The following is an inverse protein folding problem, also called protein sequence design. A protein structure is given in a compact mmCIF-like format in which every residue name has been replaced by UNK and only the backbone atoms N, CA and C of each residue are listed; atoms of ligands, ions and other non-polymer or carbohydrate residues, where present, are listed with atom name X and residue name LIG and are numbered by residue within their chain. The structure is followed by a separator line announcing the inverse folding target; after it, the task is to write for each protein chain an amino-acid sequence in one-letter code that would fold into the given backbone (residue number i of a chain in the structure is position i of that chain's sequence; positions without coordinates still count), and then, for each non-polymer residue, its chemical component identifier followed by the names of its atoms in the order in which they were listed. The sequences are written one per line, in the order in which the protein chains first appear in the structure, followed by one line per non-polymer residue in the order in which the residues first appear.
data_IF_475695789157
#
_entry.id   IF_475695789157
#
_cell.length_a   1.000
_cell.length_b   1.000
_cell.length_c   1.000
_cell.angle_alpha   90.00
_cell.angle_beta   90.00
_cell.angle_gamma   90.00
#
_symmetry.space_group_name_H-M   'P 1'
#
loop_
_entity.id
_entity.type
_entity.pdbx_description
1 polymer ?
#
# COMPACT_ATOMS: atom_id res chain seq x y z
N UNK A 1 -32.41 9.02 13.13
CA UNK A 1 -31.39 9.14 13.93
C UNK A 1 -29.97 8.81 13.40
N UNK A 2 -28.73 9.53 12.58
CA UNK A 2 -28.08 8.80 12.06
C UNK A 2 -27.07 8.49 13.64
N UNK A 3 -26.88 7.36 13.54
CA UNK A 3 -25.79 6.15 14.31
C UNK A 3 -24.47 6.84 13.72
N UNK A 4 -23.75 7.50 14.03
CA UNK A 4 -22.34 7.86 13.71
C UNK A 4 -21.41 6.57 13.84
N UNK A 5 -21.26 6.04 12.72
CA UNK A 5 -20.01 4.72 12.53
C UNK A 5 -18.56 4.88 12.86
N UNK A 6 -18.52 6.21 13.82
CA UNK A 6 -17.37 6.25 13.98
C UNK A 6 -16.90 5.52 15.59
N UNK A 7 -18.00 4.59 16.02
CA UNK A 7 -17.59 3.45 16.90
C UNK A 7 -16.84 2.47 16.82
N UNK A 8 -16.76 2.41 15.69
CA UNK A 8 -15.87 0.72 15.44
C UNK A 8 -14.69 0.64 15.99
N UNK A 9 -14.74 0.26 17.11
CA UNK A 9 -13.88 -0.44 18.04
C UNK A 9 -12.78 -0.40 17.44
N UNK A 10 -11.22 0.14 17.77
CA UNK A 10 -10.01 0.44 17.40
C UNK A 10 -9.80 -0.73 17.99
N UNK A 11 -10.25 -1.68 18.69
CA UNK A 11 -10.01 -3.31 19.00
C UNK A 11 -10.67 -4.14 17.74
N UNK A 12 -11.67 -3.61 17.09
CA UNK A 12 -11.97 -4.68 15.87
C UNK A 12 -11.33 -4.01 14.23
N UNK A 13 -10.42 -3.05 14.64
CA UNK A 13 -9.46 -2.82 13.70
C UNK A 13 -8.48 -3.66 13.75
N UNK A 14 -8.40 -5.24 13.98
CA UNK A 14 -6.81 -5.69 14.28
C UNK A 14 -5.92 -5.62 13.02
N UNK A 15 -4.83 -4.79 13.13
CA UNK A 15 -3.87 -4.45 12.53
C UNK A 15 -3.60 -4.15 10.82
N UNK A 16 -2.69 -3.07 11.04
CA UNK A 16 -3.03 -2.52 9.35
C UNK A 16 -1.87 -3.28 9.10
N UNK A 17 -2.19 -4.38 7.83
CA UNK A 17 -1.47 -5.14 7.15
C UNK A 17 -1.78 -5.45 5.42
N UNK A 18 -0.62 -5.21 5.02
CA UNK A 18 -0.48 -5.94 3.58
C UNK A 18 0.23 -6.85 3.80
N UNK A 19 -0.71 -7.91 2.82
CA UNK A 19 -0.09 -8.75 2.51
C UNK A 19 0.40 -8.37 0.91
N UNK A 20 2.10 -8.86 1.01
CA UNK A 20 3.22 -8.54 -0.36
C UNK A 20 3.42 -9.31 -1.11
N UNK A 21 3.03 -8.99 -2.52
CA UNK A 21 3.09 -11.12 -3.13
C UNK A 21 5.11 -10.62 -4.12
N UNK A 22 5.61 -11.07 -4.11
CA UNK A 22 7.17 -10.67 -4.69
C UNK A 22 7.02 -11.19 -5.91
N UNK A 23 7.42 -10.56 -6.92
CA UNK A 23 7.64 -10.71 -8.58
C UNK A 23 8.70 -10.23 -8.82
N UNK A 24 9.61 -10.11 -8.40
CA UNK A 24 11.71 -10.17 -8.10
C UNK A 24 12.25 -11.01 -8.16
N UNK A 25 12.58 -12.01 -9.09
CA UNK A 25 13.52 -12.86 -8.48
C UNK A 25 14.98 -12.94 -9.14
N UNK A 26 15.82 -12.01 -9.60
CA UNK A 26 16.79 -11.60 -9.94
C UNK A 26 17.90 -12.14 -8.90
N UNK A 27 19.27 -12.39 -9.27
CA UNK A 27 20.33 -12.34 -8.09
C UNK A 27 20.37 -10.63 -7.49
N UNK A 28 20.11 -9.78 -8.30
CA UNK A 28 20.03 -8.60 -7.52
C UNK A 28 18.98 -7.92 -6.58
N UNK A 29 17.78 -8.59 -7.37
CA UNK A 29 16.40 -8.45 -6.20
C UNK A 29 16.60 -9.08 -5.08
N UNK A 30 16.85 -10.51 -5.01
CA UNK A 30 17.90 -11.15 -3.93
C UNK A 30 17.99 -11.26 -3.01
N UNK A 31 19.17 -10.17 -3.24
CA UNK A 31 19.92 -9.46 -2.25
C UNK A 31 19.44 -8.53 -2.19
N UNK A 32 18.82 -7.32 -2.50
CA UNK A 32 18.51 -6.61 -2.42
C UNK A 32 16.48 -6.49 -1.35
N UNK A 33 16.21 -7.37 -1.61
CA UNK A 33 14.97 -7.87 -0.89
C UNK A 33 15.25 -7.48 0.48
N UNK A 34 15.71 -8.44 1.42
CA UNK A 34 15.86 -8.13 3.04
C UNK A 34 15.65 -6.53 3.05
N UNK A 35 16.90 -5.84 2.54
CA UNK A 35 17.13 -4.70 2.75
C UNK A 35 15.94 -3.45 2.50
N UNK A 36 15.12 -3.74 1.54
CA UNK A 36 14.61 -3.00 0.91
C UNK A 36 12.95 -3.38 1.67
N UNK A 37 12.66 -4.56 2.08
CA UNK A 37 11.82 -4.78 3.28
C UNK A 37 11.74 -4.00 4.71
N UNK A 38 13.11 -3.79 5.40
CA UNK A 38 13.66 -3.64 6.62
C UNK A 38 13.21 -1.77 6.31
N UNK A 39 13.69 -1.37 5.29
CA UNK A 39 13.37 0.30 5.04
C UNK A 39 12.28 0.40 4.74
N UNK A 40 11.45 -0.31 3.99
CA UNK A 40 9.90 0.32 4.16
C UNK A 40 9.22 0.44 5.32
N UNK A 41 9.67 -1.14 5.99
CA UNK A 41 8.85 -1.56 7.20
C UNK A 41 9.40 -0.21 8.32
N UNK A 42 10.33 0.18 8.65
CA UNK A 42 11.57 0.97 9.49
C UNK A 42 10.61 2.23 8.69
N UNK A 43 10.66 2.72 7.93
CA UNK A 43 10.36 4.44 7.09
C UNK A 43 8.65 4.47 7.77
N UNK A 44 8.09 3.25 7.83
CA UNK A 44 6.14 3.07 7.89
C UNK A 44 5.95 3.33 9.45
N UNK A 45 6.54 2.29 9.92
CA UNK A 45 6.69 2.62 11.31
C UNK A 45 7.14 3.52 11.98
N UNK A 46 8.43 4.16 11.88
CA UNK A 46 8.82 4.90 13.04
C UNK A 46 8.78 6.47 12.24
N UNK A 47 8.48 6.65 10.75
CA UNK A 47 8.19 8.14 10.32
C UNK A 47 6.92 8.28 10.01
N UNK A 48 6.35 7.39 8.24
CA UNK A 48 5.23 7.97 7.44
C UNK A 48 4.03 7.74 8.57
N UNK A 49 4.07 6.66 9.76
CA UNK A 49 2.56 6.77 10.09
C UNK A 49 2.73 8.18 11.39
N UNK A 50 3.92 8.97 11.80
CA UNK A 50 4.10 10.00 12.33
C UNK A 50 3.84 11.57 11.55
N UNK A 51 3.61 11.16 10.31
CA UNK A 51 4.04 12.18 9.07
C UNK A 51 2.61 13.34 9.05
N UNK A 52 1.62 12.93 9.47
CA UNK A 52 0.27 13.43 9.61
C UNK A 52 0.27 14.77 11.06
N UNK A 53 1.22 14.02 11.69
CA UNK A 53 0.90 14.55 13.50
C UNK A 53 2.35 15.39 12.96
N UNK A 54 3.35 15.47 12.37
CA UNK A 54 4.24 16.65 11.91
C UNK A 54 3.92 17.87 11.15
N UNK A 55 3.00 17.53 10.10
CA UNK A 55 2.04 18.20 9.29
C UNK A 55 1.37 19.58 10.02
N UNK A 56 0.29 18.59 11.35
CA UNK A 56 -0.42 19.89 11.50
C UNK A 56 -0.12 19.84 13.07
N UNK A 57 1.28 19.96 13.19
CA UNK A 57 1.82 20.73 14.56
C UNK A 57 0.81 19.48 15.93
N UNK A 58 1.12 18.43 16.01
CA UNK A 58 0.39 17.95 16.75
C UNK A 58 1.15 17.19 18.10
N UNK A 59 1.50 17.38 19.18
CA UNK A 59 2.62 16.87 20.09
C UNK A 59 2.37 15.81 20.72
N UNK A 60 1.33 15.21 21.08
CA UNK A 60 0.48 13.81 21.18
C UNK A 60 0.73 12.99 19.99
N UNK A 61 1.96 11.51 20.10
CA UNK A 61 1.93 10.48 19.16
C UNK A 61 1.58 9.02 19.69
N UNK A 62 0.65 9.16 20.77
CA UNK A 62 0.39 7.81 21.28
C UNK A 62 -0.28 7.38 20.54
N UNK A 63 -1.44 7.57 19.90
CA UNK A 63 -2.13 6.73 18.71
C UNK A 63 -1.32 6.87 17.54
N UNK A 64 -0.23 7.35 17.36
CA UNK A 64 0.54 7.14 16.15
C UNK A 64 1.64 5.50 16.31
N UNK A 65 2.23 5.79 17.58
CA UNK A 65 2.86 4.81 18.15
C UNK A 65 2.26 3.28 18.19
N UNK A 66 0.79 3.40 18.72
CA UNK A 66 -0.02 1.72 18.31
C UNK A 66 -0.18 1.18 17.03
N UNK A 67 -0.32 2.82 16.45
CA UNK A 67 -0.57 2.25 14.72
C UNK A 67 0.44 2.03 14.09
N UNK A 68 1.70 2.13 14.92
CA UNK A 68 3.19 1.91 14.30
C UNK A 68 3.43 0.26 14.45
N UNK A 69 3.08 0.10 16.01
CA UNK A 69 3.21 -1.61 16.85
C UNK A 69 2.41 -2.73 16.06
N UNK A 70 1.41 -2.26 15.33
CA UNK A 70 0.25 -2.62 14.51
C UNK A 70 -0.02 -2.69 13.53
N UNK A 71 1.30 -2.26 12.40
CA UNK A 71 1.69 -2.53 11.36
C UNK A 71 2.42 -4.17 11.03
N UNK A 72 1.51 -4.46 9.91
CA UNK A 72 2.29 -5.38 9.60
C UNK A 72 2.70 -5.56 7.99
N UNK A 73 3.54 -6.34 7.61
CA UNK A 73 4.58 -6.75 6.00
C UNK A 73 3.94 -7.90 5.96
N UNK A 74 3.09 -8.82 5.71
CA UNK A 74 2.80 -10.19 5.43
C UNK A 74 3.68 -10.51 3.98
N UNK A 75 4.92 -10.82 3.79
CA UNK A 75 5.32 -11.54 2.58
C UNK A 75 5.03 -13.06 2.55
N UNK A 76 4.18 -13.33 1.12
CA UNK A 76 4.17 -13.90 0.58
C UNK A 76 4.68 -14.75 -0.80
N UNK A 77 5.27 -15.90 -0.47
CA UNK A 77 6.07 -16.40 -1.71
C UNK A 77 5.44 -17.37 -1.80
N UNK A 78 4.28 -17.46 -3.38
CA UNK A 78 3.87 -18.58 -3.86
C UNK A 78 4.74 -19.20 -5.37
N UNK A 79 4.98 -20.54 -4.92
CA UNK A 79 5.86 -21.42 -6.23
C UNK A 79 5.03 -20.89 -7.43
N UNK A 80 3.52 -20.71 -7.53
CA UNK A 80 3.25 -20.01 -9.09
C UNK A 80 3.26 -18.81 -9.07
N UNK A 81 3.49 -18.06 -8.03
CA UNK A 81 3.92 -16.29 -8.06
C UNK A 81 5.23 -16.59 -8.87
N UNK A 82 5.97 -16.72 -8.27
CA UNK A 82 7.71 -17.49 -8.82
C UNK A 82 7.55 -17.43 -10.14
N UNK A 83 6.39 -18.36 -10.90
CA UNK A 83 6.64 -18.52 -12.37
C UNK A 83 6.42 -17.84 -13.06
N UNK A 84 5.85 -16.38 -12.17
CA UNK A 84 5.11 -15.41 -13.48
C UNK A 84 6.06 -14.10 -13.70
N UNK A 85 7.35 -14.27 -12.72
CA UNK A 85 8.48 -13.53 -12.59
C UNK A 85 8.03 -11.79 -13.81
N UNK A 86 7.44 -11.05 -12.94
CA UNK A 86 6.86 -9.51 -13.22
C UNK A 86 8.08 -8.29 -12.74
N UNK A 87 9.38 -8.63 -13.49
CA UNK A 87 10.52 -7.57 -12.77
C UNK A 87 9.79 -6.29 -12.84
N UNK A 88 8.75 -5.81 -13.84
CA UNK A 88 8.75 -4.42 -13.97
C UNK A 88 7.17 -4.78 -14.86
N UNK A 89 6.54 -4.01 -12.58
CA UNK A 89 5.01 -3.90 -13.38
C UNK A 89 4.69 -2.85 -14.32
N UNK A 90 5.17 -1.94 -14.80
CA UNK A 90 4.68 -0.86 -15.77
C UNK A 90 4.96 -1.59 -17.08
N UNK A 91 4.95 -2.85 -17.37
CA UNK A 91 5.00 -3.54 -18.12
C UNK A 91 4.13 -4.91 -18.41
N UNK A 92 3.34 -4.77 -17.38
CA UNK A 92 2.55 -5.65 -17.16
C UNK A 92 1.35 -5.92 -17.81
N UNK A 93 0.70 -6.81 -18.48
CA UNK A 93 -0.52 -6.87 -18.76
C UNK A 93 -1.47 -6.87 -18.24
N UNK A 94 -2.93 -6.59 -18.76
CA UNK A 94 -3.76 -7.19 -17.51
C UNK A 94 -4.20 -8.04 -17.02
N UNK A 95 -3.73 -9.16 -18.10
CA UNK A 95 -3.68 -10.95 -17.42
C UNK A 95 -2.75 -11.49 -16.71
N UNK A 96 -1.92 -10.47 -17.11
CA UNK A 96 -0.88 -10.73 -15.65
C UNK A 96 -1.02 -10.11 -14.12
N UNK A 97 -1.84 -8.95 -14.24
CA UNK A 97 -2.46 -8.90 -12.99
C UNK A 97 -3.21 -9.46 -12.40
N UNK A 98 -4.10 -9.85 -13.89
CA UNK A 98 -5.60 -10.69 -13.08
C UNK A 98 -4.78 -11.92 -12.28
N UNK A 99 -3.57 -12.51 -12.85
CA UNK A 99 -3.06 -14.12 -13.08
C UNK A 99 -2.39 -13.30 -11.30
N UNK A 100 -2.32 -12.45 -11.18
CA UNK A 100 -1.90 -11.96 -9.78
C UNK A 100 -2.61 -11.88 -8.39
N UNK A 101 -3.84 -11.44 -9.18
CA UNK A 101 -4.87 -11.17 -8.43
C UNK A 101 -5.52 -12.48 -8.01
N UNK A 102 -5.71 -13.81 -8.66
CA UNK A 102 -5.87 -15.34 -8.55
C UNK A 102 -5.01 -15.90 -7.36
N UNK A 103 -3.79 -15.17 -7.78
CA UNK A 103 -2.82 -15.88 -6.36
C UNK A 103 -3.72 -14.98 -4.68
N UNK A 104 -3.37 -13.96 -5.05
CA UNK A 104 -4.15 -13.16 -3.88
C UNK A 104 -4.93 -13.54 -3.61
N UNK A 105 -6.24 -14.13 -4.08
CA UNK A 105 -7.71 -14.58 -3.59
C UNK A 105 -7.50 -16.01 -3.36
N UNK A 106 -6.81 -16.83 -4.09
CA UNK A 106 -6.58 -18.30 -3.27
C UNK A 106 -5.69 -17.85 -1.75
N UNK A 107 -4.21 -17.30 -1.70
CA UNK A 107 -4.29 -16.98 -0.41
C UNK A 107 -5.39 -16.38 0.44
N UNK A 108 -6.56 -15.45 0.18
CA UNK A 108 -7.36 -14.91 0.84
C UNK A 108 -8.76 -16.51 1.22
N UNK A 109 -9.09 -17.27 0.43
CA UNK A 109 -9.82 -18.01 0.94
C UNK A 109 -9.07 -19.31 1.73
N UNK A 110 -7.77 -19.13 1.81
CA UNK A 110 -7.02 -20.16 2.88
C UNK A 110 -6.84 -19.45 3.90
N UNK A 111 -6.36 -18.03 4.15
CA UNK A 111 -6.64 -17.64 5.53
C UNK A 111 -7.81 -16.98 5.93
N UNK A 112 -9.01 -16.83 5.40
CA UNK A 112 -10.25 -16.47 6.19
C UNK A 112 -10.56 -18.03 6.34
N UNK A 113 -10.74 -19.31 5.41
CA UNK A 113 -11.17 -20.37 5.92
C UNK A 113 -12.79 -20.53 5.74
N UNK A 114 -13.32 -21.50 6.58
CA UNK A 114 -14.69 -21.69 6.10
C UNK A 114 -15.82 -20.83 7.18
N UNK A 115 -15.63 -19.71 7.41
CA UNK A 115 -15.95 -18.33 8.35
C UNK A 115 -17.08 -17.85 7.18
N UNK A 116 -18.33 -17.30 7.99
CA UNK A 116 -19.26 -16.70 7.39
C UNK A 116 -18.71 -15.15 7.58
N UNK A 117 -17.94 -14.62 6.71
CA UNK A 117 -17.40 -13.74 6.84
C UNK A 117 -16.88 -12.88 5.45
N UNK A 118 -17.23 -12.04 5.14
CA UNK A 118 -16.71 -11.25 3.97
C UNK A 118 -15.62 -11.05 4.18
N UNK A 119 -15.02 -11.45 2.84
CA UNK A 119 -13.30 -10.88 2.84
C UNK A 119 -13.67 -9.50 2.61
N UNK A 120 -14.47 -9.06 1.88
CA UNK A 120 -14.74 -7.20 0.84
C UNK A 120 -14.66 -6.29 2.49
N UNK A 121 -14.96 -7.20 3.56
CA UNK A 121 -15.20 -6.11 5.09
C UNK A 121 -14.64 -5.90 5.60
N UNK A 122 -12.89 -6.68 4.77
CA UNK A 122 -11.92 -6.31 5.71
C UNK A 122 -10.65 -5.72 4.58
N UNK A 123 -10.34 -4.90 4.95
CA UNK A 123 -9.03 -4.18 3.80
C UNK A 123 -7.96 -5.06 3.67
N UNK A 124 -7.73 -5.89 4.42
CA UNK A 124 -6.73 -6.57 5.01
C UNK A 124 -6.90 -7.82 3.23
N UNK A 125 -7.99 -8.06 3.04
CA UNK A 125 -8.64 -8.79 2.12
C UNK A 125 -8.91 -8.59 0.42
N UNK A 126 -8.82 -7.03 0.75
CA UNK A 126 -9.23 -6.43 -0.33
C UNK A 126 -8.39 -6.15 -1.68
N UNK A 127 -7.05 -6.03 -1.42
CA UNK A 127 -5.63 -5.34 -1.78
C UNK A 127 -4.58 -6.05 -1.14
N UNK A 128 -3.16 -5.99 -1.82
CA UNK A 128 -1.90 -6.55 -1.82
C UNK A 128 -0.94 -5.08 -2.69
N UNK A 129 -0.01 -5.76 -1.90
CA UNK A 129 1.41 -4.47 -2.67
C UNK A 129 2.30 -5.85 -3.61
N UNK A 130 2.80 -5.12 -4.59
CA UNK A 130 3.50 -5.71 -5.13
C UNK A 130 4.81 -4.90 -5.26
N UNK A 131 6.24 -5.24 -4.83
CA UNK A 131 7.31 -4.92 -5.19
C UNK A 131 7.89 -5.59 -5.89
N UNK A 132 8.13 -4.87 -7.37
CA UNK A 132 9.05 -5.08 -8.34
C UNK A 132 10.06 -4.67 -8.45
N UNK A 133 11.30 -4.60 -9.31
CA UNK A 133 13.04 -4.63 -9.16
C UNK A 133 12.92 -2.86 -9.14
N UNK A 134 12.21 -1.99 -9.71
CA UNK A 134 12.12 -0.73 -9.59
C UNK A 134 11.75 0.09 -8.25
N UNK A 135 10.69 -0.51 -7.97
CA UNK A 135 10.38 -0.38 -6.46
C UNK A 135 11.31 -0.83 -5.55
N UNK A 136 12.25 -1.95 -5.29
CA UNK A 136 12.86 -2.27 -4.54
C UNK A 136 13.86 -1.63 -4.31
N UNK A 137 14.91 -0.81 -5.89
CA UNK A 137 15.74 -0.37 -5.87
C UNK A 137 15.49 1.22 -5.29
N UNK A 138 14.23 1.52 -5.65
CA UNK A 138 13.75 2.70 -4.71
C UNK A 138 14.07 2.53 -3.53
N UNK A 139 13.77 1.60 -2.80
CA UNK A 139 13.05 1.71 -1.30
C UNK A 139 14.46 1.40 -0.90
N UNK A 140 16.00 0.50 -1.51
CA UNK A 140 17.10 0.34 -1.03
C UNK A 140 17.81 1.60 -1.24
N UNK A 141 17.04 2.76 -1.95
CA UNK A 141 18.07 4.13 -2.28
C UNK A 141 17.29 5.25 -0.54
N UNK A 142 16.38 5.03 -0.09
CA UNK A 142 16.12 5.75 1.20
C UNK A 142 17.33 5.42 2.19
N UNK A 143 17.43 6.94 2.85
CA UNK A 143 18.54 6.69 3.81
C UNK A 143 17.97 5.50 4.97
N UNK A 144 19.15 4.77 5.36
CA UNK A 144 19.12 4.25 6.53
C UNK A 144 18.36 4.60 7.93
N UNK A 145 18.65 5.62 8.07
CA UNK A 145 18.11 6.79 9.36
C UNK A 145 16.98 7.59 8.48
N UNK A 146 15.84 7.13 9.60
CA UNK A 146 14.69 8.43 9.62
C UNK A 146 14.63 9.91 10.18
N UNK A 147 14.22 10.90 9.71
CA UNK A 147 14.27 12.29 10.17
C UNK A 147 13.57 12.02 11.41
N UNK A 148 14.44 12.82 12.28
CA UNK A 148 13.97 13.07 13.68
C UNK A 148 12.19 13.36 13.32
N UNK A 149 11.06 13.57 14.48
CA UNK A 149 9.39 13.36 14.92
C UNK A 149 9.57 14.61 15.55
N UNK A 150 10.91 15.42 15.87
CA UNK A 150 10.66 16.82 16.67
C UNK A 150 9.78 17.89 15.43
N UNK A 151 9.11 18.26 16.30
CA UNK A 151 8.55 19.43 15.05
C UNK A 151 8.99 20.58 14.54
N UNK A 152 9.39 20.76 13.43
CA UNK A 152 10.66 21.36 12.92
C UNK A 152 10.02 22.79 11.95
N UNK A 153 9.90 23.45 11.73
CA UNK A 153 9.41 24.95 10.48
C UNK A 153 9.23 24.31 9.25
N UNK A 154 8.39 25.19 8.94
CA UNK A 154 8.14 24.22 7.43
C UNK A 154 9.22 24.10 6.23
N UNK A 155 10.26 24.71 5.79
CA UNK A 155 10.91 24.66 4.92
C UNK A 155 12.38 23.26 5.45
N UNK A 156 12.40 22.62 6.55
CA UNK A 156 12.63 21.80 6.63
C UNK A 156 12.09 20.51 6.46
N UNK A 157 10.80 20.37 6.75
CA UNK A 157 9.88 19.61 6.50
C UNK A 157 9.22 19.34 4.77
N UNK A 158 9.44 20.48 4.15
CA UNK A 158 9.98 20.40 2.75
C UNK A 158 10.91 19.43 2.25
N UNK A 159 11.86 19.72 3.15
CA UNK A 159 12.96 18.97 3.01
C UNK A 159 13.45 17.90 3.06
N UNK A 160 12.36 17.00 4.04
CA UNK A 160 12.59 15.80 4.16
C UNK A 160 11.55 15.29 3.74
N UNK A 161 10.50 15.89 2.86
CA UNK A 161 9.42 15.36 1.70
C UNK A 161 10.40 14.92 0.75
N UNK A 162 11.25 15.12 0.34
CA UNK A 162 12.37 14.67 -1.07
C UNK A 162 12.97 13.78 -0.63
N UNK A 163 13.19 13.38 0.45
CA UNK A 163 13.77 12.03 1.06
C UNK A 163 13.24 10.68 0.40
N UNK A 164 11.63 10.78 0.05
CA UNK A 164 11.04 9.31 0.02
C UNK A 164 10.11 10.38 -1.45
N UNK A 165 10.77 10.62 -2.03
CA UNK A 165 9.38 11.84 -3.36
C UNK A 165 9.46 10.48 -4.15
N UNK A 166 10.67 9.68 -4.42
CA UNK A 166 10.79 8.34 -5.58
C UNK A 166 10.69 7.36 -5.17
N UNK A 167 10.29 6.89 -3.92
CA UNK A 167 10.36 5.41 -3.39
C UNK A 167 8.82 4.85 -3.52
N UNK A 168 8.25 3.95 -4.18
CA UNK A 168 7.14 3.68 -4.61
C UNK A 168 7.28 1.82 -4.21
N UNK A 169 5.72 2.29 -3.84
CA UNK A 169 5.03 -0.22 -3.76
C UNK A 169 4.10 0.10 -4.97
N UNK A 170 4.12 -0.85 -5.56
CA UNK A 170 2.34 -1.00 -6.24
C UNK A 170 1.74 -1.65 -5.38
N UNK A 171 0.48 -0.93 -5.60
CA UNK A 171 -0.96 -0.94 -5.11
C UNK A 171 -1.75 -1.95 -5.98
N UNK A 172 -2.61 -3.18 -5.53
CA UNK A 172 -3.10 -4.01 -6.52
C UNK A 172 -4.39 -3.89 -6.12
N UNK A 173 -5.46 -3.38 -6.16
CA UNK A 173 -7.05 -3.36 -5.75
C UNK A 173 -7.74 -4.22 -6.76
N UNK A 174 -7.59 -5.69 -5.82
CA UNK A 174 -8.28 -6.81 -6.95
C UNK A 174 -9.60 -6.61 -7.37
N UNK A 175 -10.85 -5.91 -6.41
CA UNK A 175 -11.92 -5.83 -6.88
C UNK A 175 -11.97 -4.83 -8.30
N UNK A 176 -10.76 -3.80 -8.01
CA UNK A 176 -10.69 -2.96 -9.84
C UNK A 176 -10.45 -3.58 -10.75
N UNK A 177 -9.36 -4.69 -10.56
CA UNK A 177 -9.09 -5.64 -11.47
C UNK A 177 -9.81 -6.73 -12.49
N UNK A 178 -10.98 -6.86 -11.80
CA UNK A 178 -12.00 -8.12 -11.81
C UNK A 178 -12.94 -7.12 -12.28
N UNK A 179 -13.33 -6.06 -12.29
CA UNK A 179 -13.95 -4.95 -13.15
C UNK A 179 -13.77 -4.49 -14.27
N UNK A 180 -12.58 -4.53 -14.72
CA UNK A 180 -12.14 -3.69 -15.43
C UNK A 180 -12.27 -4.09 -16.82
N UNK A 181 -12.91 -2.96 -17.81
CA UNK A 181 -13.34 -3.37 -19.24
C UNK A 181 -12.39 -3.20 -20.09
N UNK A 182 -11.55 -2.65 -20.12
CA UNK A 182 -10.63 -2.30 -20.80
C UNK A 182 -10.08 -0.70 -21.67
N UNK A 183 -11.11 0.00 -20.74
CA UNK A 183 -11.10 1.34 -20.71
C UNK A 183 -10.82 2.29 -19.56
N UNK A 184 -9.42 3.01 -19.22
CA UNK A 184 -9.35 3.51 -18.16
C UNK A 184 -9.92 5.19 -18.06
N UNK A 185 -10.69 5.10 -17.00
CA UNK A 185 -11.32 6.60 -16.16
C UNK A 185 -11.69 6.36 -15.24
N UNK A 186 -12.05 7.48 -14.67
CA UNK A 186 -12.32 8.07 -13.35
C UNK A 186 -13.15 7.07 -12.69
N UNK A 187 -13.84 6.40 -13.43
CA UNK A 187 -14.94 5.13 -12.96
C UNK A 187 -14.62 4.18 -13.58
N UNK A 188 -13.45 3.74 -14.31
CA UNK A 188 -13.07 2.67 -14.70
C UNK A 188 -11.48 1.96 -14.68
N UNK A 189 -11.06 1.43 -14.10
CA UNK A 189 -9.77 1.53 -13.84
C UNK A 189 -8.96 0.09 -13.98
N UNK A 190 -7.91 0.29 -14.39
CA UNK A 190 -6.80 -1.33 -14.42
C UNK A 190 -6.74 -2.24 -13.27
N UNK A 191 -6.97 -1.27 -12.32
CA UNK A 191 -6.73 -1.86 -10.48
C UNK A 191 -5.24 -2.13 -10.13
N UNK A 192 -4.41 -1.27 -11.19
CA UNK A 192 -3.19 -1.31 -10.24
C UNK A 192 -2.54 0.05 -10.13
N UNK A 193 -1.77 0.58 -9.42
CA UNK A 193 -0.91 2.11 -9.41
C UNK A 193 0.25 2.31 -8.44
N UNK A 194 1.38 3.17 -8.50
CA UNK A 194 2.17 3.10 -7.70
C UNK A 194 1.27 3.59 -6.36
N UNK A 195 1.95 3.68 -5.09
CA UNK A 195 1.59 4.12 -3.85
C UNK A 195 2.86 4.62 -3.37
N UNK A 196 3.26 5.78 -2.78
CA UNK A 196 4.06 5.88 -1.88
C UNK A 196 4.29 5.48 -0.99
N UNK A 197 5.36 5.13 -0.19
CA UNK A 197 5.41 4.71 1.03
C UNK A 197 4.94 5.28 1.68
N UNK A 198 4.82 6.78 2.08
CA UNK A 198 3.93 7.19 2.68
C UNK A 198 2.48 7.63 2.79
N UNK A 199 1.65 6.70 1.97
CA UNK A 199 0.54 6.84 1.64
C UNK A 199 -0.42 5.49 1.81
N UNK A 200 1.09 4.61 2.65
CA UNK A 200 0.47 3.21 3.09
C UNK A 200 -0.36 3.29 4.17
N UNK A 201 -0.50 4.02 5.10
CA UNK A 201 -1.45 4.39 6.31
C UNK A 201 -2.68 5.10 5.44
N UNK A 202 -2.71 5.40 5.29
CA UNK A 202 -3.89 6.40 4.28
C UNK A 202 -4.67 5.64 3.62
N UNK A 203 -4.27 4.91 2.43
CA UNK A 203 -4.79 3.83 1.71
C UNK A 203 -5.37 2.89 2.54
N UNK A 204 -4.74 2.65 3.81
CA UNK A 204 -5.80 1.33 4.42
C UNK A 204 -6.50 1.75 5.00
N UNK A 205 -6.51 3.23 5.99
CA UNK A 205 -7.64 3.92 6.41
C UNK A 205 -9.10 4.11 5.73
N UNK A 206 -8.61 4.34 4.14
CA UNK A 206 -9.65 5.06 3.30
C UNK A 206 -10.74 3.70 2.82
N UNK A 207 -9.96 2.26 3.18
CA UNK A 207 -10.82 0.91 2.77
C UNK A 207 -11.33 0.93 4.11
N UNK A 208 -11.08 1.23 5.50
CA UNK A 208 -11.68 1.09 6.48
C UNK A 208 -12.82 1.92 6.48
N UNK A 209 -12.53 2.70 6.01
CA UNK A 209 -13.72 3.98 6.28
C UNK A 209 -14.79 3.96 5.37
N UNK A 210 -15.15 2.77 4.63
CA UNK A 210 -15.95 2.55 3.27
C UNK A 210 -16.94 2.93 4.13
N UNK A 211 -18.01 3.63 3.42
CA UNK A 211 -19.34 4.11 2.69
C UNK A 211 -20.01 2.75 2.14
N UNK A 212 -20.93 1.75 2.58
CA UNK A 212 -21.26 0.85 1.47
C UNK A 212 -21.77 0.76 -0.42
N UNK A 213 -21.82 2.49 -0.67
CA UNK A 213 -22.21 2.97 -1.45
C UNK A 213 -21.18 3.00 -2.38
N UNK A 214 -19.75 3.62 -2.20
CA UNK A 214 -18.56 3.97 -3.30
C UNK A 214 -18.03 2.88 -3.95
N UNK A 215 -18.13 2.58 -5.41
CA UNK A 215 -17.61 1.43 -5.82
C UNK A 215 -16.12 1.97 -6.13
N UNK A 216 -16.17 3.37 -6.16
CA UNK A 216 -14.58 3.85 -6.12
C UNK A 216 -13.87 4.07 -5.15
N UNK A 217 -12.35 3.00 -4.94
CA UNK A 217 -11.64 2.99 -3.18
C UNK A 217 -10.65 3.79 -3.41
N UNK A 218 -10.22 4.34 -4.47
CA UNK A 218 -8.81 5.02 -4.50
C UNK A 218 -8.82 6.17 -5.68
N UNK A 219 -8.42 7.41 -4.90
CA UNK A 219 -7.60 8.47 -5.99
C UNK A 219 -7.21 7.99 -6.62
N UNK A 220 -6.63 8.77 -7.95
CA UNK A 220 -5.21 8.37 -8.72
C UNK A 220 -5.17 9.82 -9.30
N UNK A 221 -4.23 10.04 -9.30
CA UNK A 221 -3.44 11.49 -10.15
C UNK A 221 -2.37 10.75 -10.65
N UNK A 222 -1.95 11.30 -12.40
CA UNK A 222 -0.49 10.80 -13.21
C UNK A 222 0.32 11.97 -12.52
N UNK A 223 1.40 11.76 -12.40
CA UNK A 223 2.65 11.82 -11.53
C UNK A 223 4.05 11.86 -12.30
N UNK A 224 4.63 12.54 -13.18
CA UNK A 224 4.02 13.84 -13.28
C UNK A 224 2.97 13.56 -14.62
N UNK A 225 2.05 14.85 -14.46
CA UNK A 225 1.22 14.99 -15.72
C UNK A 225 1.63 14.50 -17.07
N UNK A 226 1.05 13.82 -17.94
CA UNK A 226 1.13 13.63 -19.02
C UNK A 226 1.97 12.50 -19.23
N UNK A 227 3.03 11.40 -18.10
CA UNK A 227 3.99 10.70 -18.25
C UNK A 227 3.17 8.80 -18.55
N UNK A 228 1.67 9.06 -18.12
CA UNK A 228 1.00 7.90 -18.15
C UNK A 228 1.62 6.89 -16.84
N UNK A 229 1.76 7.32 -15.93
CA UNK A 229 2.13 6.86 -14.52
C UNK A 229 1.15 7.31 -13.31
N UNK A 230 0.12 6.24 -13.19
CA UNK A 230 -1.17 6.32 -12.32
C UNK A 230 -0.27 6.13 -10.92
N UNK A 231 -0.48 7.13 -9.97
CA UNK A 231 -0.04 7.44 -8.54
C UNK A 231 -1.64 7.10 -7.34
N UNK A 232 -1.31 7.07 -6.19
CA UNK A 232 -2.64 7.37 -5.41
C UNK A 232 -2.38 8.50 -5.03
N UNK A 233 -3.43 8.81 -4.90
CA UNK A 233 -4.04 9.97 -4.15
C UNK A 233 -5.24 10.19 -2.81
N UNK A 234 -5.09 10.61 -1.91
CA UNK A 234 -6.06 10.25 -0.92
C UNK A 234 -7.02 11.71 -1.58
N UNK A 235 -8.48 10.78 -1.25
CA UNK A 235 -9.37 12.04 -1.70
C UNK A 235 -9.44 12.82 -0.51
#
# INVERSE_FOLDING_TARGET
MHGSNRDKDLNAMGWISHLVLRTAYSDEADALWPTALEKLKRWVTQYFIHDNRLINNKPDGSVNEELARRFILEVFEDPNSEKMKLPDLAKASQDDIKSLTDVFEAWVRTAVGKVDFDPADNPRFCNFLVIDEGSLRSLVALPDETPSLELVPGPERRARSKLWSHAYVWLVDSPAVRRFKGVNDAENYNGWMKLNPSDLPAAWFERVARFEDEAWIFGRREIPQGSGDLWYHQR
#
